data_IF_885955271513
#
_entry.id   IF_885955271513
#
_cell.length_a   1.000
_cell.length_b   1.000
_cell.length_c   1.000
_cell.angle_alpha   90.00
_cell.angle_beta   90.00
_cell.angle_gamma   90.00
#
_symmetry.space_group_name_H-M   'P 1'
#
loop_
_entity.id
_entity.type
_entity.pdbx_description
1 polymer ?
#
# COMPACT_ATOMS: atom_id res chain seq x y z
N UNK A 1 13.26 18.45 4.64
CA UNK A 1 12.40 17.67 4.18
C UNK A 1 11.98 18.07 2.67
N UNK A 2 12.54 16.53 1.51
CA UNK A 2 11.94 16.75 0.08
C UNK A 2 10.20 15.99 -0.04
N UNK A 3 9.85 16.20 -1.08
CA UNK A 3 8.08 15.59 -1.19
C UNK A 3 8.19 14.15 -0.72
N UNK A 4 9.44 13.56 -1.13
CA UNK A 4 9.41 11.93 -1.05
C UNK A 4 9.67 11.77 0.32
N UNK A 5 10.45 12.51 1.42
CA UNK A 5 10.32 12.36 2.31
C UNK A 5 9.43 12.41 3.38
N UNK A 6 8.72 13.33 2.85
CA UNK A 6 7.21 14.18 3.58
C UNK A 6 6.32 12.32 3.15
N UNK A 7 6.27 11.98 1.73
CA UNK A 7 5.47 11.06 1.64
C UNK A 7 6.11 9.79 2.65
N UNK A 8 6.85 9.14 2.21
CA UNK A 8 7.93 8.07 3.44
C UNK A 8 7.71 7.61 4.74
N UNK A 9 7.64 9.19 5.56
CA UNK A 9 7.33 9.58 6.86
C UNK A 9 5.46 9.75 6.79
N UNK A 10 4.34 10.18 6.04
CA UNK A 10 3.12 9.64 5.82
C UNK A 10 3.20 8.14 5.57
N UNK A 11 3.32 7.31 4.92
CA UNK A 11 3.03 6.42 4.61
C UNK A 11 3.62 5.23 6.60
N UNK A 12 4.43 5.48 7.05
CA UNK A 12 4.76 5.17 8.22
C UNK A 12 3.54 5.77 9.58
N UNK A 13 2.74 6.62 9.45
CA UNK A 13 1.73 7.19 10.22
C UNK A 13 0.22 6.85 9.76
N UNK A 14 -0.20 6.44 8.92
CA UNK A 14 -1.35 6.01 8.63
C UNK A 14 -1.76 4.92 8.45
N UNK A 15 -3.01 3.83 8.93
CA UNK A 15 -3.50 2.81 8.49
C UNK A 15 -3.65 2.99 6.88
N UNK A 16 -3.36 1.35 6.35
CA UNK A 16 -3.91 1.46 4.89
C UNK A 16 -5.51 1.51 3.98
N UNK A 17 -6.30 1.49 5.92
CA UNK A 17 -7.78 1.94 5.30
C UNK A 17 -8.09 3.95 5.13
N UNK A 18 -6.63 4.64 6.14
CA UNK A 18 -6.79 5.90 6.09
C UNK A 18 -6.17 6.46 4.78
N UNK A 19 -4.95 5.95 4.64
CA UNK A 19 -4.72 6.00 3.05
C UNK A 19 -4.87 5.75 1.91
N UNK A 20 -5.59 5.18 1.99
CA UNK A 20 -6.80 4.50 0.75
C UNK A 20 -7.93 5.44 0.52
N UNK A 21 -8.54 5.90 1.70
CA UNK A 21 -9.76 6.75 2.14
C UNK A 21 -8.98 8.30 1.64
N UNK A 22 -7.93 8.63 2.22
CA UNK A 22 -7.24 10.05 1.34
C UNK A 22 -6.72 10.29 0.09
N UNK A 23 -6.04 9.15 -0.76
CA UNK A 23 -6.48 9.01 -1.71
C UNK A 23 -7.51 8.63 -2.93
N UNK A 24 -8.60 8.67 -2.44
CA UNK A 24 -9.79 8.51 -2.37
C UNK A 24 -10.75 10.02 -2.44
N UNK A 25 -10.14 11.45 -2.36
CA UNK A 25 -10.46 12.36 -1.92
C UNK A 25 -11.61 12.10 -0.54
N UNK A 26 -10.94 11.27 0.32
CA UNK A 26 -12.01 11.04 1.71
C UNK A 26 -13.28 10.20 1.57
N UNK A 27 -13.50 9.64 0.55
CA UNK A 27 -14.46 8.42 0.16
C UNK A 27 -14.00 7.19 0.82
N UNK A 28 -15.13 7.02 1.42
CA UNK A 28 -15.05 5.43 2.31
C UNK A 28 -14.64 4.53 0.92
N UNK A 29 -13.62 3.52 1.54
CA UNK A 29 -12.95 2.67 0.45
C UNK A 29 -14.42 1.41 0.50
N UNK A 30 -14.33 1.01 -0.90
CA UNK A 30 -15.54 -0.56 -1.14
C UNK A 30 -14.84 -1.41 -0.40
N UNK A 31 -16.46 -2.11 -0.07
CA UNK A 31 -16.03 -3.37 0.92
C UNK A 31 -14.80 -4.06 -0.29
N UNK A 32 -14.57 -4.38 -0.98
CA UNK A 32 -13.57 -4.99 -2.15
C UNK A 32 -12.04 -4.70 -1.47
N UNK A 33 -12.04 -3.50 -1.58
CA UNK A 33 -10.84 -2.79 -1.35
C UNK A 33 -10.55 -2.93 0.06
N UNK A 34 -11.17 -2.88 1.25
CA UNK A 34 -10.95 -3.47 2.51
C UNK A 34 -10.53 -4.54 2.73
N UNK A 35 -11.44 -5.41 1.81
CA UNK A 35 -10.87 -7.34 2.02
C UNK A 35 -9.84 -7.11 1.62
N UNK A 36 -9.19 -6.77 0.25
CA UNK A 36 -8.29 -6.76 -0.26
C UNK A 36 -6.72 -6.33 0.85
N UNK A 37 -7.10 -5.17 1.05
CA UNK A 37 -5.89 -4.25 2.37
C UNK A 37 -5.99 -5.86 3.38
N UNK A 38 -7.07 -6.55 4.53
CA UNK A 38 -7.08 -6.89 4.82
C UNK A 38 -6.04 -8.61 4.73
N UNK A 39 -6.74 -9.04 3.29
CA UNK A 39 -5.98 -10.34 2.48
C UNK A 39 -4.08 -9.96 2.39
N UNK A 40 -3.99 -8.65 2.36
CA UNK A 40 -2.51 -8.61 2.31
C UNK A 40 -1.67 -8.57 3.43
N UNK A 41 -2.61 -7.89 4.77
CA UNK A 41 -2.02 -7.84 6.00
C UNK A 41 -2.11 -9.65 6.31
N UNK A 42 -3.22 -10.06 6.19
CA UNK A 42 -2.79 -12.09 6.82
C UNK A 42 -1.39 -12.45 5.68
N UNK A 43 -1.12 -11.85 4.72
CA UNK A 43 0.10 -12.18 4.13
C UNK A 43 1.29 -11.77 4.74
N UNK A 44 1.04 -10.73 5.93
CA UNK A 44 2.03 -10.51 6.42
C UNK A 44 3.03 -9.00 6.74
N UNK A 45 2.47 -8.47 5.52
CA UNK A 45 2.96 -6.88 5.24
C UNK A 45 2.42 -6.68 6.41
N UNK A 46 3.65 -5.12 6.83
CA UNK A 46 3.38 -3.95 7.12
C UNK A 46 2.17 -2.87 7.19
N UNK A 47 1.46 -1.97 7.88
CA UNK A 47 1.12 -1.15 7.27
C UNK A 47 1.60 0.00 5.89
N UNK A 48 2.81 0.35 6.49
CA UNK A 48 3.78 0.96 5.59
C UNK A 48 4.01 0.72 4.36
N UNK A 49 4.22 -0.75 4.34
CA UNK A 49 4.42 -1.66 3.19
C UNK A 49 3.49 -1.77 2.20
N UNK A 50 2.50 -1.94 2.89
CA UNK A 50 1.33 -1.79 2.49
C UNK A 50 0.57 -0.62 1.84
N UNK A 51 1.08 0.61 2.35
CA UNK A 51 0.49 2.25 2.10
C UNK A 51 1.29 2.37 0.35
N UNK A 52 2.69 1.87 0.51
CA UNK A 52 3.60 1.76 -0.65
C UNK A 52 2.97 0.99 -1.33
N UNK A 53 2.37 -0.41 -1.67
CA UNK A 53 1.53 -1.30 -2.69
C UNK A 53 0.66 -0.14 -2.95
N UNK A 54 -0.14 0.19 -2.09
CA UNK A 54 -1.37 0.97 -2.68
C UNK A 54 -0.86 2.41 -3.77
N UNK A 55 0.06 2.68 -2.98
CA UNK A 55 0.34 3.99 -3.54
C UNK A 55 0.94 4.10 -5.29
N UNK A 56 1.74 2.60 -5.10
CA UNK A 56 2.30 2.65 -6.00
C UNK A 56 1.16 2.25 -7.33
N UNK A 57 0.29 0.83 -7.31
CA UNK A 57 -0.36 0.17 -8.20
C UNK A 57 -1.05 1.71 -8.52
N UNK A 58 -2.10 2.27 -7.98
CA UNK A 58 -2.84 3.10 -8.02
C UNK A 58 -2.51 4.28 -8.99
N UNK A 59 -1.17 4.34 -9.01
CA UNK A 59 -0.55 5.19 -9.57
C UNK A 59 -0.25 4.54 -11.28
N UNK A 60 0.22 3.10 -11.17
CA UNK A 60 0.36 2.32 -12.57
C UNK A 60 -0.64 1.89 -12.97
N UNK A 61 -1.87 2.10 -12.22
CA UNK A 61 -2.96 1.40 -12.96
C UNK A 61 -4.26 2.55 -13.79
N UNK A 62 -4.23 3.44 -13.22
CA UNK A 62 -4.76 4.92 -13.80
C UNK A 62 -6.18 4.92 -12.43
N UNK A 63 -5.71 4.96 -11.13
CA UNK A 63 -6.34 4.97 -9.59
C UNK A 63 -6.90 3.61 -9.47
N UNK A 64 -6.73 2.70 -9.97
CA UNK A 64 -7.46 0.86 -10.39
C UNK A 64 -7.02 0.09 -9.44
N UNK A 65 -7.32 -0.07 -8.03
CA UNK A 65 -6.75 -0.95 -7.20
C UNK A 65 -6.72 -2.38 -7.73
N UNK A 66 -6.37 -3.21 -8.76
CA UNK A 66 -6.12 -4.60 -9.16
C UNK A 66 -6.17 -5.60 -7.80
N UNK A 67 -6.55 -6.16 -7.41
CA UNK A 67 -6.48 -7.13 -6.40
C UNK A 67 -5.73 -8.60 -6.84
N UNK A 68 -5.70 -8.89 -8.16
CA UNK A 68 -4.97 -10.16 -8.08
C UNK A 68 -2.84 -9.64 -8.81
N UNK A 69 -2.78 -8.08 -8.81
CA UNK A 69 -1.86 -7.66 -9.22
C UNK A 69 -1.33 -7.53 -7.60
N UNK A 70 -1.74 -6.79 -7.13
CA UNK A 70 -1.50 -6.67 -5.38
C UNK A 70 -1.39 -7.51 -4.44
N UNK A 71 -1.78 -8.65 -4.96
CA UNK A 71 -1.63 -10.27 -4.09
C UNK A 71 0.00 -10.72 -4.46
N UNK A 72 -0.06 -10.58 -5.75
CA UNK A 72 1.43 -10.80 -6.89
C UNK A 72 2.87 -10.74 -5.80
N UNK A 73 2.25 -9.18 -6.10
CA UNK A 73 3.68 -8.02 -5.50
C UNK A 73 3.65 -8.46 -3.75
N UNK A 74 2.88 -8.59 -3.26
CA UNK A 74 2.43 -8.53 -1.80
C UNK A 74 3.08 -9.58 -1.28
N UNK A 75 2.85 -11.06 -2.17
CA UNK A 75 3.49 -12.10 -1.48
C UNK A 75 5.13 -12.46 -2.29
N UNK A 76 5.42 -11.64 -2.85
CA UNK A 76 6.85 -11.29 -3.40
C UNK A 76 7.32 -10.52 -2.34
N UNK A 77 7.05 -9.78 -2.43
CA UNK A 77 7.74 -8.30 -0.68
C UNK A 77 7.62 -9.60 0.86
N UNK A 78 7.17 -10.46 0.88
CA UNK A 78 6.47 -11.34 1.90
C UNK A 78 7.68 -12.38 2.27
N UNK A 79 7.92 -12.81 0.77
CA UNK A 79 9.29 -13.75 0.73
C UNK A 79 10.62 -12.99 0.94
N UNK A 80 10.51 -11.95 0.58
CA UNK A 80 11.97 -10.92 0.86
C UNK A 80 11.84 -10.20 2.02
N UNK A 81 11.02 -10.46 3.09
CA UNK A 81 10.50 -10.20 4.02
C UNK A 81 11.05 -8.25 3.97
N UNK A 82 10.33 -7.78 3.53
CA UNK A 82 10.00 -6.03 2.98
C UNK A 82 8.78 -6.19 4.49
N UNK A 83 9.50 -4.96 5.26
CA UNK A 83 9.35 -4.90 6.17
C UNK A 83 8.60 -3.11 6.29
N UNK A 84 9.46 -2.62 5.98
CA UNK A 84 9.52 -0.94 6.12
C UNK A 84 9.23 -0.19 4.74
N UNK A 85 8.36 1.07 5.04
CA UNK A 85 7.88 1.76 3.46
C UNK A 85 9.60 2.19 2.43
N UNK A 86 10.61 2.08 3.37
CA UNK A 86 11.88 2.40 2.79
C UNK A 86 12.11 1.13 1.82
N UNK A 87 12.46 0.05 2.59
CA UNK A 87 12.26 -1.19 2.37
C UNK A 87 11.40 -1.28 0.60
N UNK A 88 10.53 -1.32 0.90
CA UNK A 88 9.05 -1.09 -0.33
C UNK A 88 9.38 -0.73 -1.40
N UNK A 89 10.00 0.59 -1.22
CA UNK A 89 10.35 1.48 -2.28
C UNK A 89 11.56 1.14 -3.05
N UNK A 90 12.47 0.32 -2.49
CA UNK A 90 13.52 -0.24 -3.07
C UNK A 90 12.72 -0.82 -4.48
N UNK A 91 11.69 -1.92 -4.13
CA UNK A 91 11.50 -2.83 -5.22
C UNK A 91 10.72 -2.73 -5.98
N UNK A 92 10.37 -1.14 -6.19
CA UNK A 92 9.36 -0.59 -7.51
C UNK A 92 10.14 0.23 -8.28
#
# INVERSE_FOLDING_TARGET
>A
MTKREKLIEYFKTVTPEEFLMDLQKGSKPIEADLKLIKEIREIGLSNEAINVLIHYILIKSDMKLNKNYALKIAAHWNRKRVTTADEAMMWL
#
